data_IF_761139121566
#
_entry.id   IF_761139121566
#
_cell.length_a   1.000
_cell.length_b   1.000
_cell.length_c   1.000
_cell.angle_alpha   90.00
_cell.angle_beta   90.00
_cell.angle_gamma   90.00
#
_symmetry.space_group_name_H-M   'P 1'
#
loop_
_entity.id
_entity.type
_entity.pdbx_description
1 polymer ?
#
# COMPACT_ATOMS: atom_id res chain seq x y z
N UNK A 1 -33.66 -0.83 8.98
CA UNK A 1 -32.74 -1.68 9.13
C UNK A 1 -31.26 -0.81 9.37
N UNK A 2 -30.87 -1.67 10.53
CA UNK A 2 -29.63 -1.43 10.82
C UNK A 2 -28.10 -1.69 9.67
N UNK A 3 -28.28 -0.66 8.51
CA UNK A 3 -27.06 -0.88 8.35
C UNK A 3 -25.39 -1.50 8.99
N UNK A 4 -25.14 -2.56 9.24
CA UNK A 4 -24.06 -3.15 10.23
C UNK A 4 -23.04 -2.55 8.96
N UNK A 5 -22.45 -2.33 9.40
CA UNK A 5 -20.85 -1.39 9.17
C UNK A 5 -20.01 -2.74 8.81
N UNK A 6 -19.24 -2.85 7.69
CA UNK A 6 -18.74 -4.41 7.78
C UNK A 6 -17.36 -3.59 8.82
N UNK A 7 -17.30 -5.04 9.41
CA UNK A 7 -16.07 -5.42 10.24
C UNK A 7 -14.80 -5.56 9.63
N UNK A 8 -14.15 -4.88 10.42
CA UNK A 8 -12.43 -4.53 9.81
C UNK A 8 -12.02 -5.12 9.06
N UNK A 9 -12.07 -6.70 9.80
CA UNK A 9 -11.54 -7.93 8.80
C UNK A 9 -12.47 -8.19 7.39
N UNK A 10 -13.76 -7.79 7.61
CA UNK A 10 -13.70 -7.74 6.00
C UNK A 10 -13.47 -6.96 4.91
N UNK A 11 -13.43 -5.38 5.64
CA UNK A 11 -12.70 -4.41 5.26
C UNK A 11 -11.00 -4.81 4.81
N UNK A 12 -10.49 -5.04 5.38
CA UNK A 12 -8.91 -5.86 5.25
C UNK A 12 -9.25 -7.16 4.06
N UNK A 13 -10.22 -8.28 4.64
CA UNK A 13 -9.80 -9.12 3.04
C UNK A 13 -11.04 -8.77 1.71
N UNK A 14 -11.73 -7.57 1.67
CA UNK A 14 -12.19 -7.17 0.30
C UNK A 14 -10.91 -6.49 -0.51
N UNK A 15 -10.00 -5.88 0.52
CA UNK A 15 -9.13 -4.97 -0.05
C UNK A 15 -7.72 -5.79 -0.67
N UNK A 16 -7.52 -6.80 0.64
CA UNK A 16 -6.51 -8.13 -0.06
C UNK A 16 -7.02 -8.70 -1.03
N UNK A 17 -7.75 -8.63 -1.96
CA UNK A 17 -8.61 -9.32 -2.96
C UNK A 17 -8.34 -8.43 -3.77
N UNK A 18 -9.01 -6.99 -4.32
CA UNK A 18 -8.43 -6.10 -4.93
C UNK A 18 -6.64 -6.11 -4.82
N UNK A 19 -6.35 -6.22 -4.16
CA UNK A 19 -4.34 -6.01 -4.47
C UNK A 19 -4.24 -7.09 -4.95
N UNK A 20 -4.24 -8.64 -4.24
CA UNK A 20 -3.96 -9.41 -5.06
C UNK A 20 -4.94 -10.50 -5.93
N UNK A 21 -5.39 -9.88 -6.84
CA UNK A 21 -6.74 -10.57 -7.72
C UNK A 21 -6.61 -11.94 -7.88
N UNK A 22 -7.47 -13.27 -7.81
CA UNK A 22 -7.02 -14.67 -7.76
C UNK A 22 -5.21 -15.22 -7.33
N UNK A 23 -4.57 -14.52 -6.69
CA UNK A 23 -3.82 -14.92 -5.78
C UNK A 23 -4.01 -15.18 -4.28
N UNK A 24 -4.86 -14.13 -3.49
CA UNK A 24 -5.44 -14.33 -1.98
C UNK A 24 -6.91 -14.68 -2.15
N UNK A 25 -6.90 -15.82 -1.18
CA UNK A 25 -8.27 -16.47 -0.81
C UNK A 25 -8.48 -16.85 0.35
N UNK A 26 -9.21 -16.37 1.34
CA UNK A 26 -9.89 -16.01 2.40
C UNK A 26 -10.93 -17.68 2.68
N UNK A 27 -10.86 -18.60 4.10
CA UNK A 27 -11.52 -19.60 3.92
C UNK A 27 -12.24 -18.88 5.76
N UNK A 28 -13.83 -18.22 5.38
CA UNK A 28 -14.32 -17.98 6.74
C UNK A 28 -14.12 -19.23 7.39
N UNK A 29 -14.50 -19.86 7.69
CA UNK A 29 -14.96 -21.21 8.76
C UNK A 29 -13.73 -21.51 9.34
N UNK A 30 -12.53 -21.81 8.44
CA UNK A 30 -10.94 -22.01 8.72
C UNK A 30 -10.62 -20.29 9.79
N UNK A 31 -10.80 -19.68 9.02
CA UNK A 31 -10.07 -18.47 9.37
C UNK A 31 -8.92 -18.69 8.96
N UNK A 32 -8.75 -19.13 7.53
CA UNK A 32 -7.21 -18.97 6.68
C UNK A 32 -7.13 -18.39 5.84
N UNK A 33 -6.23 -17.83 5.68
CA UNK A 33 -6.16 -17.04 4.38
C UNK A 33 -4.77 -17.39 3.84
N UNK A 34 -4.90 -17.47 2.49
CA UNK A 34 -4.50 -18.59 1.54
C UNK A 34 -3.83 -17.20 0.29
N UNK A 35 -2.06 -17.38 0.15
CA UNK A 35 -1.96 -16.48 -0.46
C UNK A 35 -0.95 -17.41 -1.72
N UNK A 36 -1.22 -17.24 -2.79
CA UNK A 36 -0.12 -18.42 -4.09
C UNK A 36 0.24 -17.52 -5.09
N UNK A 37 1.54 -17.28 -5.38
CA UNK A 37 2.04 -16.32 -6.86
C UNK A 37 3.44 -17.38 -6.71
N UNK A 38 3.54 -17.09 -8.32
CA UNK A 38 4.44 -18.04 -9.52
C UNK A 38 4.76 -19.60 -8.35
N UNK A 39 3.62 -20.37 -7.80
CA UNK A 39 3.71 -21.39 -7.28
C UNK A 39 4.73 -21.63 -6.01
N UNK A 40 4.37 -20.46 -5.34
CA UNK A 40 5.04 -20.32 -4.06
C UNK A 40 3.47 -20.15 -3.40
N UNK A 41 3.62 -20.29 -1.86
CA UNK A 41 2.53 -20.92 -1.58
C UNK A 41 2.54 -20.26 0.04
N UNK A 42 1.62 -19.36 0.70
CA UNK A 42 1.69 -18.65 1.58
C UNK A 42 0.29 -18.88 2.47
N UNK A 43 0.46 -19.84 3.58
CA UNK A 43 -1.25 -20.07 4.56
C UNK A 43 -0.99 -19.72 5.59
N UNK A 44 -2.09 -18.41 6.37
CA UNK A 44 -1.88 -17.93 7.40
C UNK A 44 -3.50 -18.52 8.35
N UNK A 45 -3.15 -18.53 9.03
CA UNK A 45 -4.57 -18.44 10.03
C UNK A 45 -3.97 -17.99 11.25
N UNK A 46 -5.76 -17.14 11.20
CA UNK A 46 -6.11 -15.74 11.96
C UNK A 46 -6.51 -15.93 13.39
N UNK A 47 -6.31 -15.39 14.07
CA UNK A 47 -6.97 -15.51 15.68
C UNK A 47 -8.43 -15.41 15.83
N UNK A 48 -8.97 -15.77 16.49
CA UNK A 48 -11.05 -15.26 16.28
C UNK A 48 -10.50 -13.49 17.04
N UNK A 49 -9.84 -12.72 17.60
CA UNK A 49 -9.97 -11.79 18.24
C UNK A 49 -9.15 -10.59 16.93
N UNK A 50 -8.73 -11.15 15.96
CA UNK A 50 -8.28 -10.66 15.38
C UNK A 50 -8.89 -9.60 13.94
N UNK A 51 -8.78 -8.46 13.74
CA UNK A 51 -7.66 -7.79 14.19
C UNK A 51 -7.21 -6.78 15.11
N UNK A 52 -8.36 -7.00 16.23
CA UNK A 52 -8.59 -5.89 17.69
C UNK A 52 -7.27 -6.51 18.46
N UNK A 53 -7.00 -7.72 18.33
CA UNK A 53 -6.22 -8.68 19.38
C UNK A 53 -5.37 -9.71 18.58
N UNK A 54 -3.99 -10.29 18.93
CA UNK A 54 -3.31 -11.53 18.36
C UNK A 54 -3.18 -11.27 17.09
N UNK A 55 -1.76 -11.58 16.61
CA UNK A 55 -1.72 -11.70 14.48
C UNK A 55 -1.67 -12.81 14.31
N UNK A 56 -1.68 -12.82 12.95
CA UNK A 56 -1.57 -14.19 12.03
C UNK A 56 -0.57 -15.04 12.54
N UNK A 57 -0.67 -16.28 12.24
CA UNK A 57 0.41 -17.58 12.28
C UNK A 57 0.35 -18.08 11.46
N UNK A 58 1.29 -18.22 10.87
CA UNK A 58 1.94 -18.75 9.56
C UNK A 58 1.75 -20.12 9.88
N UNK A 59 1.08 -21.13 9.04
CA UNK A 59 1.02 -22.01 8.78
C UNK A 59 1.72 -23.00 7.54
N UNK A 60 1.81 -22.46 6.79
CA UNK A 60 2.86 -23.37 5.79
C UNK A 60 2.86 -22.07 4.79
N UNK A 61 3.80 -22.33 4.50
CA UNK A 61 5.15 -21.00 3.50
C UNK A 61 6.10 -22.21 2.90
N UNK A 62 5.78 -21.89 1.74
CA UNK A 62 7.04 -22.72 0.48
C UNK A 62 7.08 -21.86 -1.13
N UNK A 63 8.66 -22.11 -1.44
CA UNK A 63 8.54 -21.40 -2.30
C UNK A 63 8.13 -21.80 -3.65
N UNK A 64 8.21 -21.76 -5.25
CA UNK A 64 7.86 -22.43 -6.34
C UNK A 64 8.39 -23.87 -6.15
N UNK A 65 10.12 -24.20 -5.88
CA UNK A 65 10.36 -25.49 -5.58
C UNK A 65 10.07 -26.65 -4.82
N UNK A 66 8.51 -26.05 -3.65
CA UNK A 66 8.32 -26.52 -2.67
C UNK A 66 9.00 -26.57 -1.42
N UNK A 67 10.13 -25.97 -1.41
CA UNK A 67 11.24 -25.86 -0.52
C UNK A 67 10.14 -25.09 1.04
N UNK A 68 9.93 -25.51 2.37
CA UNK A 68 9.30 -25.12 3.41
C UNK A 68 10.63 -23.51 3.67
N UNK A 69 9.94 -22.67 3.70
CA UNK A 69 9.92 -21.45 4.02
C UNK A 69 9.89 -20.86 5.06
N UNK A 70 8.89 -21.41 6.09
CA UNK A 70 8.58 -20.74 7.25
C UNK A 70 9.40 -20.38 8.10
N UNK A 71 10.32 -20.88 8.69
CA UNK A 71 10.96 -20.32 9.44
C UNK A 71 11.63 -19.07 9.44
N UNK A 72 12.35 -19.11 7.74
CA UNK A 72 12.21 -17.04 7.07
C UNK A 72 11.87 -16.12 7.03
N UNK A 73 10.24 -16.86 6.67
CA UNK A 73 9.08 -15.92 6.83
C UNK A 73 8.30 -15.33 7.78
N UNK A 74 8.67 -16.62 9.48
CA UNK A 74 7.98 -15.70 10.64
C UNK A 74 9.64 -14.75 11.11
N UNK A 75 10.73 -15.23 10.87
CA UNK A 75 11.33 -14.30 10.87
C UNK A 75 11.55 -12.85 10.09
N UNK A 76 11.24 -12.46 9.32
CA UNK A 76 11.02 -11.45 8.14
C UNK A 76 9.60 -10.79 8.95
N UNK A 77 8.64 -11.70 9.27
CA UNK A 77 7.50 -10.69 9.99
C UNK A 77 7.75 -10.45 11.17
N UNK A 78 8.77 -10.71 11.93
CA UNK A 78 8.78 -10.67 13.72
C UNK A 78 9.79 -8.97 12.97
N UNK A 79 10.27 -8.96 12.25
CA UNK A 79 11.09 -8.08 12.08
C UNK A 79 10.54 -6.74 11.23
N UNK A 80 9.25 -7.07 10.71
CA UNK A 80 8.19 -6.13 10.47
C UNK A 80 7.59 -4.92 11.88
N UNK A 81 7.60 -5.49 12.87
CA UNK A 81 7.06 -4.90 14.15
C UNK A 81 5.72 -4.82 14.62
N UNK A 82 4.93 -5.43 13.77
CA UNK A 82 3.79 -5.80 13.89
C UNK A 82 2.93 -5.60 15.11
N UNK A 83 2.11 -4.61 15.03
CA UNK A 83 1.73 -4.09 17.09
C UNK A 83 0.21 -4.88 16.20
N UNK A 84 -0.41 -5.13 17.95
CA UNK A 84 -2.00 -5.30 18.18
C UNK A 84 -2.66 -4.48 17.86
N UNK A 85 -4.17 -4.48 17.17
CA UNK A 85 -5.09 -3.22 16.93
C UNK A 85 -5.05 -3.36 15.51
N UNK A 86 -3.69 -3.42 14.60
CA UNK A 86 -3.76 -3.22 13.08
C UNK A 86 -3.84 -4.46 12.90
N UNK A 87 -4.51 -4.36 11.18
CA UNK A 87 -4.31 -5.01 10.00
C UNK A 87 -3.18 -5.06 9.12
N UNK A 88 -2.60 -6.33 9.02
CA UNK A 88 -1.39 -6.60 8.98
C UNK A 88 -1.31 -7.88 7.62
N UNK A 89 -2.22 -8.28 7.25
CA UNK A 89 -2.46 -9.47 6.36
C UNK A 89 -1.04 -9.40 4.91
N UNK A 90 -1.57 -7.86 4.50
CA UNK A 90 -0.82 -7.05 3.50
C UNK A 90 0.81 -7.57 3.60
N UNK A 91 0.87 -6.73 5.24
CA UNK A 91 2.64 -7.09 5.75
C UNK A 91 3.08 -8.25 5.62
N UNK A 92 2.62 -9.31 5.89
CA UNK A 92 2.92 -10.51 5.81
C UNK A 92 2.92 -11.20 4.50
N UNK A 93 2.34 -10.77 3.52
CA UNK A 93 2.29 -11.20 2.22
C UNK A 93 3.36 -10.37 1.49
N UNK A 94 3.83 -9.08 2.10
CA UNK A 94 5.10 -8.45 1.63
C UNK A 94 6.22 -9.13 2.13
N UNK A 95 6.41 -9.68 3.27
CA UNK A 95 7.37 -9.95 4.02
C UNK A 95 7.98 -11.39 3.52
N UNK A 96 6.57 -12.23 3.10
CA UNK A 96 6.95 -13.42 2.30
C UNK A 96 7.75 -13.07 0.81
N UNK A 97 6.87 -12.41 0.08
CA UNK A 97 7.50 -12.03 -1.10
C UNK A 97 9.24 -12.06 -1.15
N UNK A 98 9.28 -10.92 0.10
CA UNK A 98 10.80 -10.29 0.27
C UNK A 98 11.80 -11.91 0.17
N UNK A 99 11.08 -12.72 1.16
CA UNK A 99 11.74 -13.89 1.31
C UNK A 99 12.16 -14.75 -0.15
N UNK A 100 11.30 -14.98 -0.69
CA UNK A 100 11.02 -15.57 -1.91
C UNK A 100 11.95 -14.91 -2.64
N UNK A 101 12.12 -13.84 -2.78
CA UNK A 101 13.58 -12.60 -3.91
C UNK A 101 14.77 -13.22 -3.12
N UNK A 102 14.81 -12.49 -1.82
CA UNK A 102 16.14 -13.56 -1.34
C UNK A 102 16.81 -14.73 -1.72
N UNK A 103 15.47 -15.50 -1.77
CA UNK A 103 16.09 -16.77 -1.98
C UNK A 103 16.29 -17.12 -3.73
N UNK A 104 16.31 -16.14 -4.30
CA UNK A 104 15.56 -16.13 -6.13
C UNK A 104 17.10 -15.37 -6.75
N UNK A 105 17.90 -14.87 -6.08
CA UNK A 105 19.28 -14.76 -6.40
C UNK A 105 19.70 -13.41 -5.98
N UNK A 106 20.99 -12.91 -5.78
CA UNK A 106 20.95 -11.39 -5.07
C UNK A 106 20.81 -10.43 -5.67
N UNK A 107 20.80 -9.08 -5.53
CA UNK A 107 21.00 -7.87 -6.25
C UNK A 107 19.77 -7.50 -7.02
N UNK A 108 19.82 -5.92 -7.06
CA UNK A 108 20.50 -5.16 -6.95
C UNK A 108 19.46 -4.12 -6.39
N UNK A 109 20.36 -2.43 -6.04
CA UNK A 109 20.11 -1.21 -6.70
C UNK A 109 21.21 -0.60 -6.29
N UNK A 110 21.97 0.09 -7.65
CA UNK A 110 22.79 0.87 -7.93
C UNK A 110 22.36 2.06 -7.93
N UNK A 111 22.59 3.17 -6.67
CA UNK A 111 22.30 4.28 -6.88
C UNK A 111 23.23 5.36 -7.82
N UNK A 112 22.62 5.48 -9.28
CA UNK A 112 23.03 6.84 -10.26
C UNK A 112 22.26 7.64 -10.10
N UNK A 113 22.84 8.29 -9.26
CA UNK A 113 22.94 9.78 -9.05
C UNK A 113 23.44 10.99 -10.62
N UNK A 114 22.06 10.89 -11.34
CA UNK A 114 22.88 12.27 -12.47
C UNK A 114 21.56 13.40 -12.12
N UNK A 115 22.46 14.87 -12.04
CA UNK A 115 22.20 15.86 -12.65
C UNK A 115 20.96 15.59 -13.37
N UNK A 116 19.87 16.92 -13.46
CA UNK A 116 19.59 17.86 -13.55
C UNK A 116 18.23 18.67 -13.83
N UNK A 117 17.99 20.15 -13.79
CA UNK A 117 17.21 20.88 -14.32
C UNK A 117 15.74 20.82 -13.48
N UNK A 118 14.61 21.86 -13.27
CA UNK A 118 13.81 21.87 -13.37
C UNK A 118 12.71 21.10 -13.48
N UNK A 119 12.86 19.77 -13.65
CA UNK A 119 11.48 19.11 -13.84
C UNK A 119 10.48 18.70 -12.67
N UNK A 120 9.15 18.86 -13.46
CA UNK A 120 8.01 18.17 -12.09
C UNK A 120 7.90 16.75 -12.22
N UNK A 121 7.19 16.34 -11.35
CA UNK A 121 6.85 14.70 -11.17
C UNK A 121 6.01 14.91 -10.80
N UNK A 122 4.97 13.71 -11.14
CA UNK A 122 3.32 13.80 -10.10
C UNK A 122 3.22 12.10 -10.10
N UNK A 123 3.56 11.60 -8.71
CA UNK A 123 2.67 10.26 -8.49
C UNK A 123 1.61 10.07 -7.64
N UNK A 124 1.51 8.89 -7.92
CA UNK A 124 -0.20 8.41 -6.98
C UNK A 124 0.29 7.29 -6.46
N UNK A 125 0.30 7.61 -5.03
CA UNK A 125 0.36 6.27 -4.18
C UNK A 125 -0.93 5.42 -3.37
N UNK A 126 -0.77 4.22 -3.53
CA UNK A 126 -1.87 3.84 -2.84
C UNK A 126 -1.40 2.98 -1.17
N UNK A 127 -2.50 2.78 -0.42
CA UNK A 127 -2.17 2.09 0.84
C UNK A 127 -3.48 1.43 1.05
N UNK A 128 -2.69 0.63 1.87
CA UNK A 128 -3.79 -0.45 2.61
C UNK A 128 -4.95 0.29 3.10
N UNK A 129 -4.39 1.36 4.26
CA UNK A 129 -5.44 2.13 5.29
C UNK A 129 -4.45 3.66 5.45
N UNK A 130 -4.70 4.31 5.34
CA UNK A 130 -4.26 5.89 5.96
C UNK A 130 -5.29 6.76 7.48
N UNK A 131 -5.41 5.42 7.97
CA UNK A 131 -6.16 5.51 9.39
C UNK A 131 -5.35 6.60 10.42
N UNK A 132 -3.69 5.75 10.74
CA UNK A 132 -3.34 6.46 11.67
C UNK A 132 -3.03 8.24 11.89
N UNK A 133 -3.39 8.86 12.87
CA UNK A 133 -3.00 10.63 12.40
C UNK A 133 -1.56 10.96 12.69
N UNK A 134 -0.94 9.91 12.69
CA UNK A 134 1.02 9.91 12.74
C UNK A 134 1.28 9.90 11.13
N UNK A 135 0.29 9.21 10.08
CA UNK A 135 0.76 9.02 9.04
C UNK A 135 -0.10 10.04 8.24
N UNK A 136 -1.21 10.34 8.19
CA UNK A 136 -2.06 10.98 7.83
C UNK A 136 -1.38 12.59 7.99
N UNK A 137 -0.38 13.38 9.27
CA UNK A 137 0.06 14.67 9.38
C UNK A 137 1.16 14.33 8.45
N UNK A 138 2.13 13.38 8.53
CA UNK A 138 3.82 13.52 7.98
C UNK A 138 3.34 13.13 6.40
N UNK A 139 1.69 12.84 5.99
CA UNK A 139 1.55 12.57 4.60
C UNK A 139 1.21 14.11 4.37
N UNK A 140 0.76 14.70 5.53
CA UNK A 140 0.36 16.29 4.71
C UNK A 140 1.37 17.28 4.88
N UNK A 141 2.83 16.98 5.43
CA UNK A 141 3.93 17.98 5.89
C UNK A 141 4.21 18.62 4.63
N UNK A 142 4.80 18.16 3.53
CA UNK A 142 5.45 18.90 2.56
C UNK A 142 4.79 20.18 2.35
N UNK A 143 5.52 21.00 2.32
CA UNK A 143 5.02 22.66 1.92
C UNK A 143 5.62 23.23 0.19
N UNK A 144 6.46 22.18 -0.40
CA UNK A 144 6.39 22.99 -1.51
C UNK A 144 5.74 22.15 -2.90
N UNK A 145 5.18 20.97 -1.99
CA UNK A 145 4.46 20.25 -2.84
C UNK A 145 2.94 20.82 -2.89
N UNK A 146 2.41 20.00 -4.05
CA UNK A 146 0.87 20.54 -4.06
C UNK A 146 0.58 18.98 -4.07
N UNK A 147 -1.19 18.26 -3.41
CA UNK A 147 -1.38 17.10 -3.68
C UNK A 147 -2.80 16.86 -2.98
N UNK A 148 -3.13 15.81 -2.98
CA UNK A 148 -4.23 15.28 -2.06
C UNK A 148 -4.25 14.21 -1.16
N UNK A 149 -4.66 13.74 -0.49
CA UNK A 149 -4.43 12.74 0.37
C UNK A 149 -5.72 12.66 1.09
N UNK A 150 -6.46 11.21 0.63
CA UNK A 150 -7.23 10.14 0.89
C UNK A 150 -7.30 9.26 2.35
N UNK A 151 -7.51 9.42 3.46
CA UNK A 151 -7.73 8.62 4.74
C UNK A 151 -8.46 7.46 4.34
N UNK A 152 -8.48 6.25 5.37
CA UNK A 152 -9.21 5.38 5.26
C UNK A 152 -8.94 4.24 4.41
N UNK A 153 -9.79 3.44 3.41
CA UNK A 153 -9.65 2.39 2.89
C UNK A 153 -10.09 2.82 1.56
N UNK A 154 -9.24 2.72 0.68
CA UNK A 154 -7.68 2.38 0.48
C UNK A 154 -7.70 3.48 1.00
N UNK A 155 -6.05 3.62 1.39
CA UNK A 155 -5.16 5.22 1.71
C UNK A 155 -4.75 5.74 0.25
N UNK A 156 -5.41 6.71 0.29
CA UNK A 156 -4.29 7.36 -1.66
C UNK A 156 -3.93 8.86 -1.14
N UNK A 157 -2.72 9.08 -1.82
CA UNK A 157 -1.81 10.22 -1.62
C UNK A 157 -1.46 10.27 -3.23
N UNK A 158 -1.64 11.67 -3.35
CA UNK A 158 -1.36 12.17 -4.52
C UNK A 158 -0.41 13.43 -4.54
N UNK A 159 0.81 13.24 -5.10
CA UNK A 159 1.86 14.09 -4.85
C UNK A 159 2.52 14.85 -6.29
N UNK A 160 2.49 16.18 -6.45
CA UNK A 160 2.66 16.98 -7.84
C UNK A 160 3.43 18.32 -7.12
N UNK A 161 4.89 18.52 -7.95
CA UNK A 161 5.78 19.28 -7.78
C UNK A 161 6.96 19.42 -8.60
N UNK A 162 8.04 19.86 -8.13
CA UNK A 162 9.22 19.94 -8.09
C UNK A 162 9.92 18.27 -7.98
N UNK A 163 10.56 17.61 -8.88
CA UNK A 163 10.66 16.25 -9.02
C UNK A 163 11.17 16.10 -8.02
N UNK A 164 12.75 16.40 -7.46
CA UNK A 164 13.43 16.63 -5.98
C UNK A 164 12.55 16.44 -4.96
N UNK A 165 11.80 17.57 -4.69
CA UNK A 165 10.67 17.62 -3.66
C UNK A 165 9.88 15.89 -3.48
N UNK A 166 9.62 16.13 -4.84
CA UNK A 166 8.61 14.69 -4.20
C UNK A 166 8.94 13.40 -4.70
N UNK A 167 10.36 13.38 -4.93
CA UNK A 167 10.79 12.36 -4.69
C UNK A 167 11.52 12.23 -3.08
N UNK A 168 12.35 13.47 -2.10
CA UNK A 168 12.37 13.12 -0.99
C UNK A 168 11.59 13.07 -0.08
N UNK A 169 9.98 13.43 -0.62
CA UNK A 169 8.78 13.72 0.28
C UNK A 169 8.44 11.51 -0.05
N UNK A 170 8.53 11.33 -1.17
CA UNK A 170 8.33 9.88 -1.79
C UNK A 170 8.96 8.81 -0.36
N UNK A 171 10.82 8.98 -0.19
CA UNK A 171 11.37 8.44 0.14
C UNK A 171 11.16 8.48 1.79
N UNK A 172 11.03 9.63 2.15
CA UNK A 172 10.26 10.10 3.68
C UNK A 172 9.11 9.22 4.12
N UNK A 173 8.03 8.94 3.39
CA UNK A 173 7.16 8.30 3.57
C UNK A 173 7.33 6.65 3.53
N UNK A 174 8.44 6.09 2.70
CA UNK A 174 8.55 4.55 2.28
C UNK A 174 9.56 4.32 3.89
N UNK A 175 10.28 5.55 4.13
CA UNK A 175 11.16 5.04 5.41
C UNK A 175 10.09 4.67 6.57
N UNK A 176 8.59 4.88 6.43
CA UNK A 176 7.80 4.55 7.55
C UNK A 176 7.91 3.13 7.74
N UNK A 177 7.72 2.33 6.52
CA UNK A 177 7.36 0.91 5.99
C UNK A 177 6.33 0.60 6.26
N UNK A 178 4.86 1.68 5.98
CA UNK A 178 3.63 1.64 5.64
C UNK A 178 3.38 0.49 5.05
N UNK A 179 1.86 -0.04 5.41
CA UNK A 179 1.19 -1.51 4.75
C UNK A 179 0.89 -0.75 3.43
N UNK A 180 1.26 -1.69 2.77
CA UNK A 180 1.00 -1.50 0.86
C UNK A 180 1.08 -0.12 0.43
N UNK A 181 2.52 0.35 0.54
CA UNK A 181 2.92 1.30 0.07
C UNK A 181 3.01 1.15 -1.51
N UNK A 182 1.86 1.48 -2.14
CA UNK A 182 2.51 0.98 -4.02
C UNK A 182 2.59 2.29 -4.31
N UNK A 183 3.51 2.97 -5.50
CA UNK A 183 3.48 3.54 -6.26
C UNK A 183 2.95 3.56 -7.30
N UNK A 184 1.38 3.54 -7.57
CA UNK A 184 0.89 3.26 -8.88
C UNK A 184 0.61 4.27 -9.83
N UNK A 185 1.20 4.94 -10.02
CA UNK A 185 1.07 6.13 -11.33
C UNK A 185 2.84 6.57 -10.41
N UNK A 186 3.61 7.38 -11.84
CA UNK A 186 4.63 7.86 -11.61
C UNK A 186 4.92 8.52 -12.78
N UNK A 187 4.83 9.82 -13.16
CA UNK A 187 4.93 10.62 -14.81
C UNK A 187 6.03 11.88 -14.72
N UNK A 188 6.80 12.36 -15.54
CA UNK A 188 6.77 14.05 -15.11
C UNK A 188 6.51 14.95 -16.00
N UNK A 189 5.15 15.13 -14.81
CA UNK A 189 4.25 15.98 -15.43
C UNK A 189 3.52 16.58 -14.46
N UNK A 190 3.43 17.86 -13.97
CA UNK A 190 2.97 18.72 -13.29
C UNK A 190 1.16 18.65 -13.16
N UNK A 191 1.07 17.40 -11.99
CA UNK A 191 -0.64 18.11 -12.20
C UNK A 191 -0.91 19.33 -11.13
N UNK A 192 -2.47 19.88 -11.54
CA UNK A 192 -2.53 20.93 -10.93
C UNK A 192 -3.80 20.75 -10.47
N UNK A 193 -4.34 20.82 -8.68
CA UNK A 193 -5.40 20.64 -8.51
C UNK A 193 -6.22 21.60 -8.31
N UNK A 194 -7.92 21.88 -7.79
CA UNK A 194 -8.34 23.28 -7.70
C UNK A 194 -8.35 23.73 -6.39
N UNK A 195 -7.88 22.69 -5.70
CA UNK A 195 -7.23 24.07 -4.05
C UNK A 195 -5.62 24.76 -4.22
N UNK A 196 -5.23 24.31 -5.48
CA UNK A 196 -4.22 25.28 -5.40
C UNK A 196 -3.01 24.85 -4.92
N UNK A 197 -1.95 25.40 -3.77
CA UNK A 197 -0.97 24.73 -3.67
C UNK A 197 -1.10 24.04 -2.20
N UNK A 198 -0.25 23.35 -1.77
CA UNK A 198 -0.04 22.32 -0.55
C UNK A 198 -0.85 21.20 -0.98
N UNK A 199 -0.54 20.37 0.40
CA UNK A 199 -1.59 18.99 0.67
C UNK A 199 -3.01 19.23 1.08
N UNK A 200 -3.86 18.79 0.27
CA UNK A 200 -5.23 18.36 1.12
C UNK A 200 -5.45 17.06 1.36
N UNK A 201 -6.60 17.27 2.23
CA UNK A 201 -7.04 15.94 2.97
C UNK A 201 -8.47 15.84 2.43
N UNK A 202 -8.82 14.56 1.94
CA UNK A 202 -10.28 14.92 1.59
C UNK A 202 -10.98 13.38 1.78
N UNK A 203 -12.06 13.34 2.13
CA UNK A 203 -13.05 12.00 2.58
C UNK A 203 -13.39 11.38 1.73
N UNK A 204 -13.59 11.66 0.63
CA UNK A 204 -14.18 10.60 -0.48
C UNK A 204 -13.52 10.86 -1.87
N UNK A 205 -13.39 9.34 -2.60
CA UNK A 205 -12.99 9.54 -3.73
C UNK A 205 -13.28 10.29 -4.71
N UNK A 206 -14.91 10.14 -4.96
CA UNK A 206 -15.20 11.61 -5.76
C UNK A 206 -14.86 12.96 -5.59
N UNK A 207 -14.46 13.55 -4.13
CA UNK A 207 -13.38 14.49 -3.72
C UNK A 207 -11.95 14.21 -4.40
N UNK A 208 -11.62 13.46 -4.60
CA UNK A 208 -9.97 13.41 -5.11
C UNK A 208 -10.19 13.86 -6.44
N UNK A 209 -11.66 12.57 -7.19
CA UNK A 209 -11.49 13.16 -8.86
C UNK A 209 -11.75 14.61 -9.47
N UNK A 210 -12.97 15.21 -7.95
CA UNK A 210 -12.59 16.46 -7.98
C UNK A 210 -12.25 17.45 -8.14
N UNK A 211 -10.80 17.30 -7.13
CA UNK A 211 -9.95 17.97 -6.61
C UNK A 211 -8.57 18.01 -8.01
N UNK A 212 -8.43 17.14 -8.47
CA UNK A 212 -7.27 16.97 -9.71
C UNK A 212 -8.20 17.89 -10.86
N UNK A 213 -7.82 18.91 -10.94
CA UNK A 213 -8.09 19.92 -12.05
C UNK A 213 -7.48 19.82 -13.40
N UNK A 214 -6.84 18.36 -13.95
CA UNK A 214 -6.86 18.03 -14.98
C UNK A 214 -7.59 18.09 -16.08
N UNK A 215 -6.98 18.23 -17.54
CA UNK A 215 -7.84 17.22 -18.73
C UNK A 215 -8.56 15.98 -18.15
N UNK A 216 -9.59 15.49 -19.01
CA UNK A 216 -10.22 14.05 -18.80
C UNK A 216 -9.07 13.25 -18.82
N UNK A 217 -7.94 13.16 -19.46
CA UNK A 217 -6.33 12.04 -19.43
C UNK A 217 -6.25 11.92 -17.72
N UNK A 218 -5.73 13.16 -16.74
CA UNK A 218 -5.69 12.78 -16.21
C UNK A 218 -6.82 12.49 -14.49
N UNK A 219 -8.07 12.50 -15.00
CA UNK A 219 -9.10 11.78 -14.07
C UNK A 219 -9.01 10.29 -14.27
N UNK A 220 -8.53 9.60 -15.81
CA UNK A 220 -8.87 8.78 -16.50
C UNK A 220 -7.46 7.89 -16.01
N UNK A 221 -6.23 8.37 -15.74
CA UNK A 221 -4.93 8.13 -15.17
C UNK A 221 -4.94 7.84 -13.72
N UNK A 222 -5.72 8.72 -12.78
CA UNK A 222 -6.42 8.43 -11.78
C UNK A 222 -7.19 7.89 -11.54
N UNK A 223 -8.00 7.17 -11.66
CA UNK A 223 -8.72 5.79 -11.68
C UNK A 223 -8.40 4.46 -11.73
N UNK A 224 -7.69 4.48 -13.05
CA UNK A 224 -6.78 3.43 -13.54
C UNK A 224 -5.82 2.79 -12.67
N UNK A 225 -4.76 3.80 -11.78
CA UNK A 225 -4.08 3.41 -10.76
C UNK A 225 -4.53 2.76 -9.80
N UNK A 226 -6.22 3.59 -9.13
CA UNK A 226 -6.44 3.16 -8.34
C UNK A 226 -7.55 1.76 -8.32
N UNK A 227 -7.55 1.23 -9.56
CA UNK A 227 -7.86 0.34 -9.87
C UNK A 227 -9.76 0.44 -10.24
N UNK A 228 -9.86 1.38 -10.45
CA UNK A 228 -11.53 2.11 -10.61
C UNK A 228 -11.69 1.88 -12.07
N UNK A 229 -12.49 0.93 -13.16
CA UNK A 229 -12.98 1.02 -14.27
C UNK A 229 -13.99 1.64 -14.82
#
# INVERSE_FOLDING_TARGET
MSEQEPSRLELEMELLEAMYPEQASYETKARELKFIQNGALLQLRLPDSYPESGLPDVIAASDASKTDIRAATKTAIKELGLMEGEEALDAIIVAFQSVLESASTAQPSTTTGSNDNDTCRTVIIWLHHLLALTKRKLALSPTTLSGITKPGYPGIMIFSGPASAVTEHVNTLKAENWQAFQVRYEENLLWKFGHGKGVKEVETMAEVVKGVEGAKEQKDEFLKAVGIK
#
